data_IF_313943280630
#
_entry.id   IF_313943280630
#
_cell.length_a   1.000
_cell.length_b   1.000
_cell.length_c   1.000
_cell.angle_alpha   90.00
_cell.angle_beta   90.00
_cell.angle_gamma   90.00
#
_symmetry.space_group_name_H-M   'P 1'
#
loop_
_entity.id
_entity.type
_entity.pdbx_description
1 polymer ?
#
# COMPACT_ATOMS: atom_id res chain seq x y z
N UNK A 1 -82.74 -35.99 -35.37
CA UNK A 1 -81.16 -35.05 -34.54
C UNK A 1 -80.29 -35.91 -34.85
N UNK A 2 -78.94 -36.06 -35.11
CA UNK A 2 -78.04 -36.77 -35.30
C UNK A 2 -76.91 -36.16 -34.30
N UNK A 3 -77.47 -35.33 -33.23
CA UNK A 3 -76.34 -34.71 -32.50
C UNK A 3 -76.15 -35.21 -31.02
N UNK A 4 -75.78 -35.40 -30.46
CA UNK A 4 -76.47 -35.78 -29.10
C UNK A 4 -74.98 -34.58 -28.10
N UNK A 5 -75.89 -33.89 -27.06
CA UNK A 5 -75.25 -32.88 -26.21
C UNK A 5 -73.80 -33.98 -25.69
N UNK A 6 -72.79 -33.19 -26.04
CA UNK A 6 -71.81 -33.48 -25.00
C UNK A 6 -71.61 -32.47 -23.99
N UNK A 7 -70.76 -32.36 -23.16
CA UNK A 7 -69.94 -32.07 -22.17
C UNK A 7 -68.76 -32.01 -21.55
N UNK A 8 -67.52 -30.87 -21.28
CA UNK A 8 -66.34 -31.28 -21.05
C UNK A 8 -66.03 -30.65 -19.96
N UNK A 9 -65.28 -31.23 -18.58
CA UNK A 9 -65.03 -30.38 -17.76
C UNK A 9 -63.86 -30.29 -17.80
N UNK A 10 -63.21 -28.78 -17.14
CA UNK A 10 -61.83 -28.60 -17.78
C UNK A 10 -61.34 -27.81 -16.50
N UNK A 11 -60.47 -28.05 -15.46
CA UNK A 11 -59.82 -27.09 -14.54
C UNK A 11 -58.51 -26.21 -14.92
N UNK A 12 -59.06 -24.78 -14.68
CA UNK A 12 -58.40 -23.97 -15.10
C UNK A 12 -57.73 -22.95 -13.69
N UNK A 13 -56.15 -23.10 -13.76
CA UNK A 13 -55.26 -22.82 -12.25
C UNK A 13 -54.86 -21.66 -12.59
N UNK A 14 -54.99 -20.85 -12.12
CA UNK A 14 -54.57 -18.96 -12.05
C UNK A 14 -53.65 -19.05 -10.90
N UNK A 15 -52.66 -18.80 -11.00
CA UNK A 15 -51.25 -18.67 -10.28
C UNK A 15 -50.90 -17.10 -9.80
N UNK A 16 -50.88 -17.04 -8.72
CA UNK A 16 -50.26 -15.32 -8.88
C UNK A 16 -48.90 -15.27 -8.90
N UNK A 17 -48.58 -13.88 -10.08
CA UNK A 17 -47.55 -13.46 -10.21
C UNK A 17 -46.60 -12.87 -9.32
N UNK A 18 -45.49 -13.67 -8.73
CA UNK A 18 -44.93 -13.09 -7.51
C UNK A 18 -43.58 -12.42 -7.88
N UNK A 19 -43.28 -12.54 -8.93
CA UNK A 19 -42.40 -11.95 -9.16
C UNK A 19 -41.84 -10.22 -8.45
N UNK A 20 -40.73 -9.52 -8.83
CA UNK A 20 -40.33 -8.36 -8.23
C UNK A 20 -39.40 -7.95 -9.21
N UNK A 21 -39.66 -6.25 -9.18
CA UNK A 21 -38.44 -5.84 -9.21
C UNK A 21 -37.55 -5.20 -8.55
N UNK A 22 -36.50 -5.02 -8.69
CA UNK A 22 -35.57 -4.52 -7.44
C UNK A 22 -34.62 -3.39 -8.35
N UNK A 23 -34.93 -1.79 -8.29
CA UNK A 23 -34.13 -1.20 -8.78
C UNK A 23 -33.06 0.08 -8.09
N UNK A 24 -32.23 -0.31 -8.25
CA UNK A 24 -31.09 0.36 -7.88
C UNK A 24 -29.50 0.43 -8.74
N UNK A 25 -28.88 1.74 -8.59
CA UNK A 25 -27.71 1.75 -9.85
C UNK A 25 -26.59 1.89 -9.16
N UNK A 26 -25.53 1.73 -10.02
CA UNK A 26 -23.80 2.12 -8.94
C UNK A 26 -23.83 3.35 -8.47
N UNK A 27 -23.07 3.79 -7.58
CA UNK A 27 -23.10 5.14 -6.93
C UNK A 27 -21.70 5.55 -7.06
N UNK A 28 -21.30 6.39 -7.36
CA UNK A 28 -20.26 7.51 -7.28
C UNK A 28 -20.31 8.39 -6.90
N UNK A 29 -19.70 9.02 -5.48
CA UNK A 29 -19.52 9.88 -4.54
C UNK A 29 -17.97 10.36 -4.69
N UNK A 30 -17.79 11.51 -4.16
CA UNK A 30 -16.76 11.74 -3.29
C UNK A 30 -16.96 11.63 -1.91
N UNK A 31 -15.68 11.57 -1.07
CA UNK A 31 -16.05 10.94 0.60
C UNK A 31 -16.57 12.23 0.75
N UNK A 32 -17.71 11.99 2.17
CA UNK A 32 -18.14 13.01 2.69
C UNK A 32 -19.65 13.96 2.05
N UNK A 33 -19.80 13.43 0.74
CA UNK A 33 -20.58 14.20 -0.38
C UNK A 33 -22.37 14.09 0.17
N UNK A 34 -22.48 12.83 1.13
CA UNK A 34 -23.55 12.30 1.53
C UNK A 34 -24.42 11.42 0.72
N UNK A 35 -23.60 10.98 -0.04
CA UNK A 35 -25.03 10.28 -1.03
C UNK A 35 -25.40 9.13 -0.63
N UNK A 36 -26.71 8.11 -1.15
CA UNK A 36 -27.18 7.23 -0.39
C UNK A 36 -27.63 6.29 -1.34
N UNK A 37 -27.44 5.35 -0.68
CA UNK A 37 -27.86 4.11 -1.36
C UNK A 37 -29.37 3.81 -1.38
N UNK A 38 -30.03 4.08 -2.73
CA UNK A 38 -31.40 3.87 -3.01
C UNK A 38 -31.59 3.28 -3.46
N UNK A 39 -32.86 1.92 -3.18
CA UNK A 39 -33.38 0.95 -4.03
C UNK A 39 -34.65 1.72 -4.03
N UNK A 40 -35.92 0.79 -4.97
CA UNK A 40 -36.88 0.95 -5.08
C UNK A 40 -37.39 -0.69 -5.69
N UNK A 41 -38.43 -1.06 -5.11
CA UNK A 41 -38.81 -2.22 -4.75
C UNK A 41 -40.21 -2.34 -5.10
N UNK A 42 -41.00 -3.02 -6.76
CA UNK A 42 -42.02 -2.90 -7.08
C UNK A 42 -42.73 -4.48 -7.48
N UNK A 43 -43.93 -4.39 -7.60
CA UNK A 43 -44.20 -5.86 -8.29
C UNK A 43 -43.83 -6.08 -9.55
N UNK A 44 -44.45 -6.92 -10.15
CA UNK A 44 -44.05 -7.43 -11.77
C UNK A 44 -45.05 -6.30 -12.67
N UNK A 45 -46.27 -5.35 -12.36
CA UNK A 45 -46.42 -4.18 -12.58
C UNK A 45 -46.28 -3.26 -12.28
N UNK A 46 -45.42 -2.82 -11.83
CA UNK A 46 -44.52 -1.90 -11.11
C UNK A 46 -45.22 -0.63 -10.01
N UNK A 47 -46.27 -1.29 -9.64
CA UNK A 47 -46.71 -0.94 -8.30
C UNK A 47 -45.91 -1.15 -7.19
N UNK A 48 -45.48 -0.46 -6.09
CA UNK A 48 -44.64 0.10 -4.97
C UNK A 48 -45.12 -1.14 -4.02
N UNK A 49 -44.04 -1.98 -3.36
CA UNK A 49 -43.92 -2.46 -2.30
C UNK A 49 -43.73 -2.05 -0.76
N UNK A 50 -44.58 -1.29 0.20
CA UNK A 50 -44.54 -0.86 0.95
C UNK A 50 -44.17 -1.80 2.12
N UNK A 51 -43.58 -1.37 3.35
CA UNK A 51 -43.15 -1.72 4.57
C UNK A 51 -42.59 -3.39 4.24
N UNK A 52 -42.06 -3.16 3.39
CA UNK A 52 -41.18 -4.33 3.10
C UNK A 52 -39.54 -4.16 3.46
N UNK A 53 -38.68 -5.17 4.14
CA UNK A 53 -37.65 -5.31 4.18
C UNK A 53 -36.86 -5.45 3.23
N UNK A 54 -36.00 -4.06 2.76
CA UNK A 54 -34.61 -4.32 2.03
C UNK A 54 -33.34 -4.51 2.85
N UNK A 55 -32.30 -4.89 2.35
CA UNK A 55 -31.24 -5.68 3.07
C UNK A 55 -30.09 -4.73 2.04
N UNK A 56 -28.85 -3.94 2.64
CA UNK A 56 -28.19 -3.56 1.88
C UNK A 56 -27.15 -3.53 2.92
N UNK A 57 -26.27 -4.95 1.75
CA UNK A 57 -24.83 -5.31 2.07
C UNK A 57 -23.52 -4.98 1.41
N UNK A 58 -22.57 -4.35 2.39
CA UNK A 58 -21.72 -3.54 1.92
C UNK A 58 -20.45 -3.30 2.94
N UNK A 59 -18.95 -3.55 2.46
CA UNK A 59 -17.81 -3.45 3.19
C UNK A 59 -18.18 -4.63 4.53
N UNK A 60 -18.48 -6.18 4.53
CA UNK A 60 -18.83 -7.40 5.23
C UNK A 60 -20.08 -6.47 6.45
N UNK A 61 -20.91 -5.76 6.20
CA UNK A 61 -21.50 -5.08 6.78
C UNK A 61 -23.13 -5.12 6.21
N UNK A 62 -24.24 -5.59 6.91
CA UNK A 62 -25.80 -5.91 6.61
C UNK A 62 -26.56 -4.93 7.02
N UNK A 63 -27.36 -3.75 6.57
CA UNK A 63 -28.37 -2.83 7.60
C UNK A 63 -29.51 -3.43 6.80
N UNK A 64 -30.57 -3.43 7.41
CA UNK A 64 -31.66 -3.31 7.15
C UNK A 64 -32.50 -2.06 7.09
N UNK A 65 -33.50 -1.99 6.06
CA UNK A 65 -34.19 -0.71 5.82
C UNK A 65 -35.62 -1.24 5.48
N UNK A 66 -36.64 -0.25 5.78
CA UNK A 66 -38.46 -0.50 5.77
C UNK A 66 -38.46 0.46 4.26
N UNK A 67 -39.04 -0.37 2.88
CA UNK A 67 -39.25 0.34 2.01
C UNK A 67 -40.83 1.31 2.67
N UNK A 68 -40.97 2.61 2.19
CA UNK A 68 -41.49 3.75 2.17
C UNK A 68 -42.83 3.71 1.62
N UNK A 69 -43.84 4.14 1.52
CA UNK A 69 -45.40 4.14 0.42
C UNK A 69 -44.94 4.21 -1.17
N UNK A 70 -43.69 4.69 -1.63
CA UNK A 70 -43.18 4.68 -2.94
C UNK A 70 -42.38 3.53 -2.88
N UNK A 71 -42.36 2.10 -2.24
CA UNK A 71 -41.63 1.32 -2.33
C UNK A 71 -40.17 1.61 -2.02
N UNK A 72 -40.22 2.92 -1.41
CA UNK A 72 -38.10 3.39 -1.65
C UNK A 72 -37.40 3.16 -0.18
N UNK A 73 -36.73 2.21 0.24
CA UNK A 73 -35.71 1.94 0.96
C UNK A 73 -34.17 3.23 0.65
N UNK A 74 -33.89 3.49 1.40
CA UNK A 74 -32.57 3.87 1.71
C UNK A 74 -31.35 3.91 2.85
N UNK A 75 -30.33 4.25 2.36
CA UNK A 75 -29.14 3.74 3.35
C UNK A 75 -28.27 4.77 3.15
N UNK A 76 -27.45 5.97 3.92
CA UNK A 76 -26.75 6.91 4.25
C UNK A 76 -24.98 5.78 3.97
N UNK A 77 -24.35 6.47 3.32
CA UNK A 77 -23.03 5.78 3.04
C UNK A 77 -21.98 7.23 3.83
N UNK A 78 -21.56 5.81 4.81
CA UNK A 78 -20.25 6.73 6.07
C UNK A 78 -19.28 6.07 5.80
N UNK A 79 -18.35 5.33 4.38
CA UNK A 79 -16.97 4.35 4.73
C UNK A 79 -16.23 5.33 3.68
N UNK A 80 -14.78 5.09 4.12
CA UNK A 80 -13.44 5.75 3.88
C UNK A 80 -13.44 6.01 2.24
N UNK A 81 -12.49 6.66 1.26
CA UNK A 81 -12.83 6.41 0.08
C UNK A 81 -12.37 5.13 -0.28
N UNK A 82 -12.62 4.01 -1.17
CA UNK A 82 -12.09 3.18 -1.93
C UNK A 82 -13.78 3.22 -3.26
N UNK A 83 -12.94 1.76 -3.52
CA UNK A 83 -13.98 0.88 -4.49
C UNK A 83 -14.84 -0.33 -3.91
N UNK A 84 -16.02 -0.09 -3.52
CA UNK A 84 -16.91 -1.46 -3.00
C UNK A 84 -18.28 -2.26 -3.76
N UNK A 85 -18.25 -3.58 -3.80
CA UNK A 85 -19.19 -4.04 -4.27
C UNK A 85 -20.26 -4.25 -3.06
N UNK A 86 -21.83 -3.73 -3.11
CA UNK A 86 -22.60 -3.99 -2.59
C UNK A 86 -23.21 -4.74 -2.85
N UNK A 87 -24.18 -5.43 -1.84
CA UNK A 87 -25.74 -6.18 -2.85
C UNK A 87 -26.49 -5.60 -1.83
N UNK A 88 -28.09 -5.48 -2.65
CA UNK A 88 -28.96 -5.06 -2.45
C UNK A 88 -29.89 -5.82 -2.25
N UNK A 89 -31.06 -6.66 -1.23
CA UNK A 89 -31.82 -7.60 -1.50
C UNK A 89 -33.00 -7.74 -1.02
N UNK A 90 -34.10 -8.54 -1.32
CA UNK A 90 -35.39 -8.58 -0.18
C UNK A 90 -35.61 -10.37 0.09
N UNK A 91 -35.79 -10.50 0.93
CA UNK A 91 -35.89 -11.95 0.73
C UNK A 91 -37.14 -12.63 0.34
N UNK A 92 -38.08 -11.85 0.05
CA UNK A 92 -39.13 -12.29 -0.29
C UNK A 92 -40.37 -12.11 0.79
N UNK A 93 -41.96 -12.83 0.76
CA UNK A 93 -42.65 -13.19 1.37
C UNK A 93 -43.75 -14.17 0.87
N UNK A 94 -45.04 -14.41 1.65
CA UNK A 94 -45.99 -15.21 1.06
C UNK A 94 -46.52 -14.18 -0.24
N UNK A 95 -46.30 -13.59 -0.39
CA UNK A 95 -47.13 -12.27 -1.99
C UNK A 95 -46.13 -12.33 -2.74
N UNK A 96 -44.66 -12.05 -2.46
CA UNK A 96 -43.56 -11.66 -3.54
C UNK A 96 -42.13 -12.92 -3.25
N UNK A 97 -42.02 -12.99 -4.49
CA UNK A 97 -40.48 -13.62 -4.65
C UNK A 97 -38.99 -12.61 -4.21
N UNK A 98 -38.11 -13.53 -3.32
CA UNK A 98 -36.69 -13.35 -3.14
C UNK A 98 -36.57 -12.73 -4.46
N UNK A 99 -35.36 -11.31 -4.56
CA UNK A 99 -34.84 -11.25 -5.64
C UNK A 99 -32.80 -10.06 -4.51
N UNK A 100 -32.16 -10.25 -5.39
CA UNK A 100 -31.62 -10.02 -5.30
C UNK A 100 -30.35 -9.01 -6.60
N UNK A 101 -29.33 -7.96 -6.00
CA UNK A 101 -29.30 -6.94 -7.51
C UNK A 101 -27.31 -6.62 -6.38
N UNK A 102 -26.37 -7.15 -7.05
CA UNK A 102 -24.91 -6.65 -6.94
C UNK A 102 -25.48 -5.20 -7.68
N UNK A 103 -24.16 -4.33 -6.81
CA UNK A 103 -24.38 -3.13 -7.29
C UNK A 103 -22.29 -2.19 -7.30
N UNK A 104 -21.83 -1.39 -7.96
CA UNK A 104 -20.69 -1.19 -7.24
C UNK A 104 -20.81 0.09 -6.62
N UNK A 105 -20.25 0.52 -5.55
CA UNK A 105 -20.06 1.80 -4.78
C UNK A 105 -18.63 2.52 -4.81
N UNK A 106 -18.30 3.79 -5.74
CA UNK A 106 -17.32 4.39 -5.73
C UNK A 106 -17.22 5.50 -5.19
N UNK A 107 -16.15 5.77 -3.95
CA UNK A 107 -16.11 6.66 -3.11
C UNK A 107 -15.23 7.80 -3.28
N UNK A 108 -14.32 8.68 -4.21
CA UNK A 108 -13.76 9.07 -4.59
C UNK A 108 -13.25 9.71 -3.47
N UNK A 109 -11.31 9.88 -2.79
CA UNK A 109 -11.04 10.62 -2.29
C UNK A 109 -11.08 12.08 -2.33
N UNK A 110 -10.60 12.81 -1.53
CA UNK A 110 -10.64 14.09 -1.44
C UNK A 110 -9.30 14.49 -1.30
N UNK A 111 -8.39 13.44 -0.89
CA UNK A 111 -6.87 13.90 -1.19
C UNK A 111 -6.47 12.98 -2.03
N UNK A 112 -5.71 13.70 -3.47
CA UNK A 112 -5.30 12.47 -4.62
C UNK A 112 -3.71 13.09 -4.52
N UNK A 113 -2.91 12.01 -4.64
CA UNK A 113 -1.48 12.46 -4.52
C UNK A 113 -0.89 10.61 -5.49
N UNK A 114 0.26 10.40 -5.74
CA UNK A 114 1.46 9.69 -5.91
C UNK A 114 2.24 9.17 -5.07
N UNK A 115 2.64 8.15 -4.95
CA UNK A 115 3.67 7.77 -3.94
C UNK A 115 4.83 8.61 -4.81
N UNK A 116 5.86 8.76 -3.29
CA UNK A 116 6.87 9.25 -4.06
C UNK A 116 8.46 8.72 -4.02
N UNK A 117 8.71 8.19 -5.13
CA UNK A 117 10.03 7.24 -5.57
C UNK A 117 11.69 8.66 -5.55
N UNK A 118 12.31 8.79 -4.59
CA UNK A 118 13.53 9.48 -4.82
C UNK A 118 15.12 9.15 -4.19
N UNK A 119 15.75 9.77 -4.94
CA UNK A 119 17.44 9.27 -4.30
C UNK A 119 17.56 10.50 -3.01
N UNK A 120 18.79 9.62 -2.23
CA UNK A 120 18.60 10.84 -0.76
C UNK A 120 19.43 11.99 -1.04
N UNK A 121 18.67 12.66 -0.41
CA UNK A 121 18.57 13.99 -0.57
C UNK A 121 18.50 14.89 -1.85
N UNK A 122 17.77 14.05 -2.49
CA UNK A 122 17.18 14.84 -4.24
C UNK A 122 16.25 15.59 -4.35
N UNK A 123 15.89 16.40 -4.94
CA UNK A 123 15.30 17.71 -4.84
C UNK A 123 14.00 17.51 -4.53
N UNK A 124 13.51 16.34 -5.05
CA UNK A 124 11.64 16.31 -5.72
C UNK A 124 10.94 16.22 -4.41
N UNK A 125 10.14 16.66 -4.59
CA UNK A 125 9.09 17.20 -3.23
C UNK A 125 7.45 16.51 -3.83
N UNK A 126 7.04 15.42 -2.35
CA UNK A 126 5.91 15.32 -2.46
C UNK A 126 4.69 15.97 -2.67
N UNK A 127 3.92 16.32 -3.22
CA UNK A 127 2.89 17.01 -3.87
C UNK A 127 1.66 16.51 -3.77
N UNK A 128 0.53 16.88 -2.63
CA UNK A 128 -1.24 16.26 -3.22
C UNK A 128 -2.01 17.11 -3.02
N UNK A 129 -2.88 17.12 -4.00
CA UNK A 129 -4.50 18.02 -4.18
C UNK A 129 -5.14 17.16 -3.39
N UNK A 130 -6.36 18.48 -2.64
CA UNK A 130 -7.11 18.72 -1.89
C UNK A 130 -8.82 19.28 -2.21
N UNK A 131 -9.22 18.45 -1.83
CA UNK A 131 -10.76 18.88 -2.75
C UNK A 131 -11.72 19.06 -1.39
N UNK A 132 -12.80 19.62 -0.95
CA UNK A 132 -13.76 19.44 -0.52
C UNK A 132 -14.86 18.48 -0.70
N UNK A 133 -16.08 18.32 0.10
CA UNK A 133 -17.20 17.23 -0.34
C UNK A 133 -18.05 17.53 -1.81
N UNK A 134 -17.16 18.35 -2.30
CA UNK A 134 -17.90 18.29 -3.76
C UNK A 134 -16.91 18.33 -4.74
N UNK A 135 -15.79 18.24 -4.37
CA UNK A 135 -14.96 17.93 -5.73
C UNK A 135 -14.11 19.89 -6.38
N UNK A 136 -14.76 21.22 -5.30
CA UNK A 136 -13.72 22.13 -5.23
C UNK A 136 -12.68 22.03 -4.61
N UNK A 137 -11.50 22.94 -5.31
CA UNK A 137 -10.18 23.01 -4.81
C UNK A 137 -10.03 23.39 -3.03
N UNK A 138 -9.36 22.88 -2.43
CA UNK A 138 -9.13 23.74 -1.14
C UNK A 138 -7.96 24.83 -1.34
N UNK A 139 -8.86 25.81 -2.25
CA UNK A 139 -7.18 26.71 -2.29
C UNK A 139 -6.86 27.72 -0.43
N UNK A 140 -5.82 28.18 -0.40
CA UNK A 140 -5.53 28.85 0.77
C UNK A 140 -5.76 28.32 2.12
N UNK A 141 -6.04 27.25 2.28
CA UNK A 141 -6.12 26.17 3.50
C UNK A 141 -5.46 25.57 3.67
N UNK A 142 -4.50 25.52 5.35
CA UNK A 142 -3.54 24.67 6.09
C UNK A 142 -4.05 23.60 5.97
N UNK A 143 -3.35 22.36 5.63
CA UNK A 143 -3.32 21.32 5.76
C UNK A 143 -2.15 20.24 6.12
N UNK A 144 -2.23 19.53 6.48
CA UNK A 144 -1.48 18.90 7.63
C UNK A 144 -0.74 17.55 6.92
N UNK A 145 0.64 17.25 7.25
CA UNK A 145 1.18 15.59 6.58
C UNK A 145 1.99 15.33 7.73
N UNK A 146 1.81 13.98 8.27
CA UNK A 146 2.36 13.07 8.79
C UNK A 146 3.77 12.21 8.22
N UNK A 147 4.97 12.15 8.44
CA UNK A 147 6.03 11.38 7.71
C UNK A 147 6.88 10.91 8.94
N UNK A 148 7.09 9.68 9.64
CA UNK A 148 7.69 9.49 10.76
C UNK A 148 7.59 10.17 12.07
N UNK A 149 6.32 9.82 12.50
CA UNK A 149 5.83 10.64 13.23
C UNK A 149 6.61 12.23 13.97
N UNK A 150 6.28 13.25 12.59
CA UNK A 150 6.55 14.11 12.44
C UNK A 150 5.66 14.79 11.64
N UNK A 151 4.95 15.78 12.54
CA UNK A 151 3.58 16.31 11.73
C UNK A 151 4.29 17.93 10.84
N UNK A 152 3.81 18.40 10.12
CA UNK A 152 3.78 19.27 8.98
C UNK A 152 2.47 20.25 8.52
N UNK A 153 2.57 21.31 8.68
CA UNK A 153 1.40 22.42 8.48
C UNK A 153 1.99 22.79 7.15
N UNK A 154 0.99 22.28 5.79
CA UNK A 154 1.41 23.43 4.91
C UNK A 154 0.09 23.70 4.44
N UNK A 155 0.18 25.10 3.34
CA UNK A 155 -1.03 26.04 3.27
C UNK A 155 -0.76 25.65 1.45
N UNK A 156 -2.19 25.64 1.07
CA UNK A 156 -2.24 24.52 -0.41
C UNK A 156 -2.56 26.10 -1.17
N UNK A 157 -2.00 25.99 -2.43
CA UNK A 157 -2.35 27.05 -3.54
C UNK A 157 -3.58 27.62 -3.95
N UNK A 158 -3.57 28.23 -4.78
CA UNK A 158 -5.04 27.95 -5.54
C UNK A 158 -5.76 27.03 -6.13
N UNK A 159 -4.73 25.92 -6.49
CA UNK A 159 -5.26 25.28 -7.33
C UNK A 159 -5.25 24.03 -6.65
N UNK A 160 -5.41 24.07 -4.68
CA UNK A 160 -5.90 23.23 -3.55
C UNK A 160 -4.56 22.22 -3.43
N UNK A 161 -3.33 22.33 -4.05
CA UNK A 161 -2.19 21.80 -4.03
C UNK A 161 -0.98 22.09 -2.92
N UNK A 162 -0.61 21.18 -1.90
CA UNK A 162 0.43 21.48 -1.39
C UNK A 162 1.71 20.64 -1.50
N UNK A 163 2.95 20.82 -0.93
CA UNK A 163 3.61 20.41 -1.00
C UNK A 163 5.16 20.17 0.47
N UNK A 164 5.74 18.69 0.02
CA UNK A 164 6.17 18.47 1.41
C UNK A 164 8.06 18.07 0.84
N UNK A 165 8.68 18.72 1.35
CA UNK A 165 10.21 18.32 0.81
C UNK A 165 10.42 17.11 2.01
N UNK A 166 11.14 16.28 1.47
CA UNK A 166 11.60 14.76 2.08
C UNK A 166 12.95 15.07 2.57
N UNK A 167 13.38 14.87 3.40
CA UNK A 167 14.77 15.23 3.63
C UNK A 167 15.08 13.90 4.85
N UNK A 168 14.29 12.87 4.62
CA UNK A 168 14.64 10.99 5.63
C UNK A 168 15.70 10.46 4.80
N UNK A 169 16.27 9.81 5.68
CA UNK A 169 17.77 9.18 5.33
C UNK A 169 17.16 7.98 4.60
N UNK A 170 17.88 6.86 3.66
CA UNK A 170 17.47 6.21 2.80
C UNK A 170 16.30 4.72 3.54
N UNK A 171 15.30 4.35 3.17
CA UNK A 171 14.53 3.74 3.77
C UNK A 171 12.92 3.72 3.22
N UNK A 172 12.23 3.43 3.68
CA UNK A 172 10.52 3.66 2.93
C UNK A 172 9.82 3.65 4.27
N UNK A 173 8.88 4.73 3.87
CA UNK A 173 8.25 5.31 4.82
C UNK A 173 6.21 5.45 4.36
N UNK A 174 5.89 5.93 4.92
CA UNK A 174 4.24 5.84 4.86
C UNK A 174 4.71 7.67 5.15
N UNK A 175 4.16 8.18 3.90
CA UNK A 175 2.97 9.76 4.67
C UNK A 175 2.04 9.92 4.74
N UNK A 176 1.39 10.41 5.78
CA UNK A 176 -0.10 10.60 5.77
C UNK A 176 -0.46 11.69 5.63
N UNK A 177 -1.50 12.65 4.83
CA UNK A 177 -1.78 13.27 4.52
C UNK A 177 -3.39 13.71 5.14
N UNK A 178 -4.05 14.72 5.76
CA UNK A 178 -4.93 15.10 6.61
C UNK A 178 -5.85 16.20 5.66
N UNK A 179 -7.13 16.32 5.57
CA UNK A 179 -8.01 17.30 5.01
C UNK A 179 -8.83 17.62 6.30
N UNK A 180 -8.34 18.99 6.28
CA UNK A 180 -8.97 19.29 7.88
C UNK A 180 -10.59 19.56 7.39
N UNK A 181 -11.17 20.04 6.30
CA UNK A 181 -12.57 20.22 6.07
C UNK A 181 -13.53 18.90 5.90
N UNK A 182 -12.94 17.82 5.68
CA UNK A 182 -13.43 16.27 5.47
C UNK A 182 -12.91 15.37 6.19
N UNK A 183 -12.12 15.45 7.01
CA UNK A 183 -11.23 14.87 7.37
C UNK A 183 -11.03 13.71 7.31
N UNK A 184 -10.95 13.22 6.04
CA UNK A 184 -9.92 12.51 5.26
C UNK A 184 -8.54 11.91 5.83
N UNK A 185 -8.47 11.04 6.15
CA UNK A 185 -6.99 10.93 6.38
C UNK A 185 -6.60 10.04 5.18
N UNK A 186 -5.09 10.18 4.42
CA UNK A 186 -4.88 9.14 3.54
C UNK A 186 -3.24 8.75 3.28
N UNK A 187 -2.85 7.47 3.47
CA UNK A 187 -1.19 7.12 3.50
C UNK A 187 -1.21 7.05 2.23
N UNK A 188 0.25 7.14 1.82
CA UNK A 188 1.07 7.41 0.63
C UNK A 188 2.50 6.55 1.06
N UNK A 189 3.25 5.86 -0.20
CA UNK A 189 4.14 5.47 -0.09
C UNK A 189 5.49 6.56 -0.20
N UNK A 190 6.72 7.09 0.37
CA UNK A 190 7.47 7.23 0.40
C UNK A 190 8.72 6.20 0.10
N UNK A 191 9.08 5.89 -1.22
CA UNK A 191 10.83 5.56 -1.04
C UNK A 191 11.80 6.04 -1.05
N UNK A 192 12.83 6.49 -0.21
CA UNK A 192 14.01 7.20 -0.15
C UNK A 192 14.88 6.34 -0.74
N UNK A 193 15.86 6.10 -1.94
CA UNK A 193 16.65 5.26 -2.24
C UNK A 193 18.09 5.79 -1.81
N UNK A 194 19.06 4.69 -1.29
CA UNK A 194 20.45 4.80 -1.19
C UNK A 194 21.09 5.56 -1.87
N UNK A 195 22.43 6.55 -1.74
CA UNK A 195 23.22 6.90 -2.87
C UNK A 195 24.24 5.60 -2.74
N UNK A 196 24.51 4.23 -2.27
CA UNK A 196 25.09 3.65 -1.58
C UNK A 196 24.59 2.34 -1.66
N UNK A 197 24.88 1.87 -2.76
CA UNK A 197 24.89 0.17 -2.90
C UNK A 197 25.87 -0.69 -2.42
N UNK A 198 26.11 -1.43 -1.78
CA UNK A 198 27.05 -2.55 -1.18
C UNK A 198 26.21 -3.51 -0.46
N UNK A 199 27.48 -4.62 -0.10
CA UNK A 199 26.94 -6.39 0.56
C UNK A 199 28.03 -6.32 1.36
N UNK A 200 27.34 -7.48 2.51
CA UNK A 200 28.44 -7.65 3.28
C UNK A 200 29.91 -8.73 2.51
N UNK A 201 30.97 -8.71 3.19
CA UNK A 201 32.13 -9.51 2.60
C UNK A 201 31.75 -10.39 3.21
N UNK A 202 32.42 -11.56 2.80
CA UNK A 202 32.95 -12.71 3.57
C UNK A 202 33.98 -13.58 2.56
N UNK A 203 35.21 -13.53 3.55
CA UNK A 203 36.42 -14.00 2.54
C UNK A 203 37.60 -14.62 3.51
N UNK A 204 38.37 -15.42 2.83
CA UNK A 204 39.64 -16.18 3.69
C UNK A 204 40.52 -15.02 3.62
N UNK A 205 41.23 -15.04 5.01
CA UNK A 205 42.42 -13.98 5.09
C UNK A 205 43.72 -14.08 3.70
N UNK A 206 44.07 -13.15 3.39
CA UNK A 206 44.97 -12.82 2.28
C UNK A 206 44.27 -13.71 0.76
N UNK A 207 42.80 -13.66 1.04
CA UNK A 207 42.20 -14.17 -0.67
C UNK A 207 42.10 -12.65 -1.04
N UNK A 208 42.28 -12.39 -2.05
CA UNK A 208 42.12 -11.65 -3.51
C UNK A 208 40.71 -10.73 -3.32
N UNK A 209 39.80 -11.06 -2.69
CA UNK A 209 38.11 -10.78 -2.64
C UNK A 209 37.91 -9.05 -2.16
N UNK A 210 37.81 -8.44 -2.78
CA UNK A 210 37.79 -6.90 -2.38
C UNK A 210 36.01 -6.32 -1.91
N UNK A 211 35.87 -5.87 -0.85
CA UNK A 211 34.74 -4.70 -0.76
C UNK A 211 34.58 -3.80 -1.48
N UNK A 212 33.07 -3.85 -2.00
CA UNK A 212 33.09 -2.95 -3.38
C UNK A 212 31.51 -2.11 -2.89
N UNK A 213 31.42 -1.08 -3.47
CA UNK A 213 30.35 -0.17 -3.00
C UNK A 213 30.21 0.37 -4.61
N UNK A 214 28.72 0.53 -5.17
CA UNK A 214 28.18 1.00 -6.16
C UNK A 214 27.90 2.58 -5.62
N UNK A 215 27.93 3.65 -5.94
CA UNK A 215 27.67 4.69 -5.18
C UNK A 215 26.93 5.80 -7.25
N UNK A 216 25.99 6.07 -6.30
CA UNK A 216 24.97 6.85 -7.18
C UNK A 216 24.73 8.32 -6.87
N UNK A 217 24.45 9.56 -7.74
CA UNK A 217 24.16 10.62 -7.99
C UNK A 217 22.77 10.88 -7.25
N UNK A 218 22.71 11.96 -6.67
CA UNK A 218 21.09 12.62 -6.35
C UNK A 218 20.53 12.32 -7.28
N UNK A 219 20.55 12.28 -8.72
CA UNK A 219 19.77 12.22 -9.54
C UNK A 219 19.69 10.99 -10.19
N UNK A 220 20.24 9.98 -9.83
CA UNK A 220 20.25 8.46 -10.06
C UNK A 220 20.93 7.80 -10.60
N UNK A 221 22.12 8.78 -11.57
CA UNK A 221 23.35 7.87 -12.55
C UNK A 221 24.15 7.65 -11.27
N UNK A 222 24.98 6.83 -12.36
CA UNK A 222 26.31 6.30 -11.97
C UNK A 222 27.13 7.52 -11.50
N UNK A 223 27.65 7.73 -10.21
CA UNK A 223 28.99 8.41 -9.39
C UNK A 223 30.01 7.70 -9.87
N UNK A 224 30.22 8.40 -11.10
CA UNK A 224 31.56 8.33 -12.32
C UNK A 224 32.74 9.16 -11.71
N UNK A 225 33.88 8.99 -11.67
CA UNK A 225 35.15 9.79 -10.58
C UNK A 225 35.00 10.38 -9.58
N UNK A 226 33.91 9.67 -8.62
CA UNK A 226 33.91 10.03 -7.54
C UNK A 226 34.71 9.96 -6.06
N UNK A 227 34.89 10.71 -5.59
CA UNK A 227 35.83 10.47 -4.23
C UNK A 227 34.65 10.06 -2.79
N UNK A 228 34.78 8.41 -2.86
CA UNK A 228 34.43 7.83 -1.56
C UNK A 228 35.22 7.92 -0.88
N UNK A 229 34.60 6.92 0.64
CA UNK A 229 35.70 6.76 1.68
C UNK A 229 35.11 5.77 2.56
N UNK A 230 35.99 4.94 2.78
CA UNK A 230 35.82 3.42 4.09
C UNK A 230 36.60 3.99 4.80
N UNK A 231 35.63 3.73 6.08
CA UNK A 231 36.52 3.39 7.18
C UNK A 231 36.37 2.12 7.33
N UNK A 232 37.28 1.27 8.21
CA UNK A 232 37.34 -0.32 8.89
C UNK A 232 38.41 -0.25 9.53
N UNK A 233 38.07 -0.60 10.85
CA UNK A 233 38.61 -0.49 11.98
C UNK A 233 39.55 0.62 12.73
N UNK A 234 38.71 1.31 12.91
CA UNK A 234 39.18 2.77 12.70
C UNK A 234 40.26 3.36 11.59
N UNK A 235 40.54 2.79 10.64
CA UNK A 235 41.28 3.67 9.10
C UNK A 235 40.46 4.34 8.04
N UNK A 236 40.58 5.32 7.73
CA UNK A 236 40.14 5.69 6.74
C UNK A 236 40.62 5.36 5.56
N UNK A 237 39.98 5.16 4.35
CA UNK A 237 40.65 5.24 2.97
C UNK A 237 39.81 5.66 1.91
N UNK A 238 40.13 6.51 1.47
CA UNK A 238 39.93 7.34 0.24
C UNK A 238 39.94 6.45 -0.74
N UNK A 239 38.73 6.09 -2.07
CA UNK A 239 38.97 5.47 -3.26
C UNK A 239 37.69 6.06 -4.14
N UNK A 240 38.64 6.30 -5.59
CA UNK A 240 37.95 6.59 -6.23
C UNK A 240 37.11 6.08 -7.34
N UNK A 241 35.33 5.99 -7.54
CA UNK A 241 34.76 4.90 -8.18
C UNK A 241 35.05 4.61 -9.68
N UNK A 242 35.06 4.09 -10.38
CA UNK A 242 35.38 3.44 -11.71
C UNK A 242 33.95 4.39 -12.44
N UNK A 243 34.05 3.90 -14.08
CA UNK A 243 32.99 4.16 -15.07
C UNK A 243 31.37 3.78 -14.88
N UNK A 244 31.61 2.71 -14.08
CA UNK A 244 30.43 1.75 -13.67
C UNK A 244 29.99 2.51 -12.05
N UNK A 245 30.75 3.61 -11.23
CA UNK A 245 30.26 4.11 -9.95
C UNK A 245 30.70 3.03 -9.06
N UNK A 246 31.96 2.16 -9.60
CA UNK A 246 32.40 1.29 -8.48
C UNK A 246 33.62 2.01 -7.53
N UNK A 247 33.58 1.68 -6.53
CA UNK A 247 34.96 1.86 -6.19
C UNK A 247 35.16 0.33 -4.74
N UNK A 248 36.24 0.27 -4.72
CA UNK A 248 36.84 -1.28 -4.04
C UNK A 248 37.97 -0.73 -3.30
N UNK A 249 37.65 -1.68 -1.73
CA UNK A 249 38.98 -1.63 -0.83
C UNK A 249 39.51 -3.20 -0.79
N UNK A 250 40.61 -3.72 -1.03
CA UNK A 250 41.38 -4.59 -0.17
C UNK A 250 41.13 -5.02 1.46
N UNK A 251 40.79 -5.90 1.79
CA UNK A 251 40.86 -6.12 2.95
C UNK A 251 41.71 -7.04 2.89
N UNK A 252 42.71 -6.35 4.13
CA UNK A 252 44.58 -7.21 4.48
C UNK A 252 44.18 -7.95 6.37
N UNK A 253 42.99 -7.63 6.82
CA UNK A 253 42.47 -7.86 8.06
C UNK A 253 43.28 -9.39 8.44
N UNK A 254 43.12 -9.62 9.99
CA UNK A 254 43.58 -11.11 10.65
C UNK A 254 42.18 -11.88 10.67
N UNK A 255 42.07 -12.80 10.94
CA UNK A 255 40.48 -13.43 10.85
C UNK A 255 39.45 -12.88 12.28
N UNK A 256 38.13 -12.82 11.71
CA UNK A 256 37.62 -11.54 12.47
C UNK A 256 36.65 -11.23 12.06
N UNK A 257 35.36 -10.33 12.75
CA UNK A 257 34.05 -10.08 11.77
C UNK A 257 34.81 -8.21 12.51
N UNK A 258 34.42 -7.99 11.04
CA UNK A 258 34.60 -6.35 11.11
C UNK A 258 33.41 -5.13 10.54
N UNK A 259 33.50 -3.99 10.81
CA UNK A 259 32.12 -3.60 10.08
C UNK A 259 33.16 -2.55 9.15
N UNK A 260 32.41 -2.66 8.38
CA UNK A 260 33.00 -1.12 7.50
C UNK A 260 32.32 -0.20 7.26
N UNK A 261 32.25 1.36 6.99
CA UNK A 261 31.10 2.21 6.72
C UNK A 261 32.06 2.59 5.50
N UNK A 262 30.77 2.69 4.25
CA UNK A 262 31.50 3.81 3.67
C UNK A 262 30.64 4.79 3.35
N UNK A 263 31.17 6.08 3.74
CA UNK A 263 30.78 7.46 3.71
C UNK A 263 30.99 8.09 2.30
N UNK A 264 29.49 9.17 1.50
CA UNK A 264 29.43 9.67 0.09
C UNK A 264 28.85 10.49 0.58
N UNK A 265 28.57 11.49 -0.10
CA UNK A 265 27.76 12.99 0.12
C UNK A 265 26.84 13.01 1.48
N UNK A 266 27.05 13.01 2.31
CA UNK A 266 26.54 12.90 3.66
C UNK A 266 25.81 11.64 4.18
N UNK A 267 26.16 10.71 2.94
CA UNK A 267 25.59 9.27 3.80
C UNK A 267 26.47 8.53 4.32
N UNK A 268 26.33 7.54 5.07
CA UNK A 268 26.94 6.62 6.12
C UNK A 268 26.64 5.11 5.99
N UNK A 269 27.12 4.15 5.40
CA UNK A 269 26.31 2.75 5.67
C UNK A 269 27.32 1.78 6.10
N UNK A 270 26.91 1.52 7.09
CA UNK A 270 28.19 0.29 7.34
C UNK A 270 27.16 -1.30 7.06
N UNK A 271 28.43 -2.04 6.60
CA UNK A 271 28.33 -3.41 6.36
C UNK A 271 29.15 -4.24 7.01
N UNK A 272 28.91 -5.64 7.00
CA UNK A 272 29.68 -6.93 7.65
C UNK A 272 31.15 -7.43 6.97
N UNK A 273 32.48 -7.46 7.35
CA UNK A 273 33.37 -7.67 6.75
C UNK A 273 33.66 -9.09 7.58
N UNK A 274 33.87 -10.43 7.06
CA UNK A 274 34.12 -11.51 7.70
C UNK A 274 35.10 -12.03 6.85
N UNK A 275 36.23 -12.07 8.17
CA UNK A 275 37.56 -12.75 7.44
C UNK A 275 37.59 -13.96 8.02
N UNK A 276 37.81 -15.48 7.13
CA UNK A 276 38.07 -16.41 7.67
C UNK A 276 39.71 -16.60 8.18
N UNK A 277 39.54 -18.02 8.47
CA UNK A 277 41.25 -18.43 9.08
C UNK A 277 41.04 -19.18 7.85
N UNK A 278 42.77 -19.46 7.63
CA UNK A 278 43.05 -20.39 6.49
C UNK A 278 44.03 -21.59 6.94
N UNK A 279 43.66 -21.37 8.57
CA UNK A 279 44.13 -22.74 9.15
C UNK A 279 43.19 -23.28 10.20
N UNK A 280 42.66 -24.35 10.56
CA UNK A 280 41.71 -24.84 11.57
C UNK A 280 42.53 -26.57 12.11
N UNK A 281 42.32 -26.00 13.89
CA UNK A 281 42.87 -26.38 14.85
C UNK A 281 41.70 -26.89 15.27
N UNK A 282 41.92 -28.03 16.54
CA UNK A 282 41.10 -28.24 17.60
C UNK A 282 42.08 -28.50 18.57
N UNK A 283 41.22 -28.33 19.99
CA UNK A 283 41.86 -28.17 21.20
C UNK A 283 42.46 -29.38 21.10
N UNK A 284 44.19 -30.14 21.87
CA UNK A 284 44.36 -31.57 21.70
C UNK A 284 44.36 -31.48 23.40
N UNK A 285 44.02 -32.33 23.83
CA UNK A 285 43.97 -33.00 25.65
C UNK A 285 44.81 -34.03 25.09
N UNK A 286 45.53 -34.43 25.95
CA UNK A 286 46.58 -36.20 25.94
C UNK A 286 47.35 -35.59 27.17
N UNK A 287 47.31 -37.52 27.51
CA UNK A 287 47.95 -37.96 28.45
C UNK A 287 49.44 -38.27 28.20
N UNK A 288 50.58 -38.18 28.65
CA UNK A 288 51.71 -38.17 29.13
C UNK A 288 52.23 -39.83 28.48
N UNK A 289 52.74 -39.40 27.08
CA UNK A 289 53.04 -40.24 26.48
C UNK A 289 52.02 -41.29 25.80
N UNK A 290 50.87 -40.60 25.71
CA UNK A 290 49.77 -41.19 24.81
C UNK A 290 49.92 -41.59 23.08
N UNK A 291 50.90 -41.05 22.60
CA UNK A 291 51.06 -40.95 21.31
C UNK A 291 50.11 -39.63 20.32
N UNK A 292 49.15 -39.13 21.14
CA UNK A 292 48.25 -38.42 20.63
C UNK A 292 49.31 -36.76 19.80
N UNK A 293 48.60 -36.47 18.83
CA UNK A 293 49.46 -35.30 17.99
C UNK A 293 48.60 -34.34 17.78
N UNK A 294 48.97 -32.98 17.64
CA UNK A 294 48.55 -31.98 17.29
C UNK A 294 48.23 -31.95 15.90
N UNK A 295 47.32 -31.63 15.44
CA UNK A 295 47.11 -31.83 13.88
C UNK A 295 46.60 -29.86 13.60
N UNK A 296 46.63 -29.89 12.76
CA UNK A 296 46.25 -28.17 11.72
C UNK A 296 46.25 -28.61 10.23
N UNK A 297 45.08 -28.48 10.01
CA UNK A 297 44.55 -28.02 8.77
C UNK A 297 44.71 -27.15 7.75
N UNK A 298 44.90 -26.46 6.84
CA UNK A 298 44.66 -25.51 5.79
C UNK A 298 43.73 -25.66 4.89
N UNK A 299 42.98 -24.82 5.08
CA UNK A 299 41.65 -24.67 3.89
C UNK A 299 42.33 -24.08 2.21
#
# INVERSE_FOLDING_TARGET
DKYTQSSANFNITVEANKNVNLNISDIVMIYKEGARMVAVLTDYLGNPIANATVYFTINGQTYNKTTDANGTASMGLNLVSNVYNATVSYNGSDMYNKISKNITVTINPTIVADDLVKMYQNATRFYAKFTDSTGKALANTIVRFNIHGVFYNKTTDKDGVADLGIMLRPGNYILTAYNPLTGEEKGFNITVKSLIMQNDLTKYYLNASRFEATVYNKDGSLAVNKNITFNINGVFYTKTTDKNGVASLGISLRPGNYTITTMYDGLDIGNKVTVLPTLVTKDLSMKYLDGSNFTAQTL
#
